data_IF_240368707814
#
_entry.id   IF_240368707814
#
_cell.length_a   1.000
_cell.length_b   1.000
_cell.length_c   1.000
_cell.angle_alpha   90.00
_cell.angle_beta   90.00
_cell.angle_gamma   90.00
#
_symmetry.space_group_name_H-M   'P 1'
#
loop_
_entity.id
_entity.type
_entity.pdbx_description
1 polymer ?
#
# COMPACT_ATOMS: atom_id res chain seq x y z
N UNK A 1 -8.61 14.40 -3.30
CA UNK A 1 -9.31 14.57 -1.59
C UNK A 1 -10.68 13.50 -2.02
N UNK A 2 -10.55 12.44 -1.79
CA UNK A 2 -11.70 11.98 -2.06
C UNK A 2 -13.13 12.50 -1.00
N UNK A 3 -14.26 12.12 -1.49
CA UNK A 3 -15.69 13.26 -1.25
C UNK A 3 -16.13 13.14 0.00
N UNK A 4 -15.13 12.25 1.51
CA UNK A 4 -15.61 11.98 2.57
C UNK A 4 -15.74 12.92 3.13
N UNK A 5 -16.75 13.40 4.43
CA UNK A 5 -16.86 14.51 5.16
C UNK A 5 -16.11 13.76 6.82
N UNK A 6 -14.97 14.49 7.20
CA UNK A 6 -14.48 14.38 8.78
C UNK A 6 -14.79 15.20 9.08
N UNK A 7 -15.32 14.80 10.48
CA UNK A 7 -15.63 16.15 11.74
C UNK A 7 -14.72 15.26 13.21
N UNK A 8 -13.92 16.18 13.34
CA UNK A 8 -13.07 15.49 14.77
C UNK A 8 -13.29 16.50 15.75
N UNK A 9 -12.84 15.86 17.15
CA UNK A 9 -12.77 16.60 18.30
C UNK A 9 -11.74 15.60 19.19
N UNK A 10 -11.57 16.18 20.45
CA UNK A 10 -10.71 15.51 21.51
C UNK A 10 -10.79 13.98 21.43
N UNK A 11 -10.04 13.11 21.09
CA UNK A 11 -10.56 11.90 21.37
C UNK A 11 -11.32 11.06 20.37
N UNK A 12 -11.93 11.49 19.55
CA UNK A 12 -12.98 10.91 18.91
C UNK A 12 -12.85 11.64 17.35
N UNK A 13 -13.37 10.80 16.23
CA UNK A 13 -13.73 11.27 14.83
C UNK A 13 -14.94 10.55 14.72
N UNK A 14 -15.62 11.82 13.69
CA UNK A 14 -16.69 10.84 12.71
C UNK A 14 -16.67 10.83 11.00
N UNK A 15 -16.50 10.14 10.41
CA UNK A 15 -15.53 9.92 8.66
C UNK A 15 -17.72 9.28 8.03
N UNK A 16 -18.05 10.25 7.54
CA UNK A 16 -18.98 9.86 6.62
C UNK A 16 -18.44 9.81 4.80
N UNK A 17 -18.57 8.35 4.72
CA UNK A 17 -17.52 8.30 3.49
C UNK A 17 -18.25 8.91 2.36
N UNK A 18 -17.69 8.93 1.06
CA UNK A 18 -18.39 9.69 -0.07
C UNK A 18 -19.35 8.36 -0.47
N UNK A 19 -19.67 7.46 -0.35
CA UNK A 19 -20.32 6.26 -1.28
C UNK A 19 -21.66 6.81 -0.09
N UNK A 20 -22.82 6.84 -1.02
CA UNK A 20 -24.36 6.89 -0.09
C UNK A 20 -24.56 5.76 0.53
N UNK A 21 -24.30 4.17 0.89
CA UNK A 21 -24.35 3.22 1.30
C UNK A 21 -23.27 2.57 2.29
N UNK A 22 -22.61 3.40 2.17
CA UNK A 22 -21.64 3.32 3.85
C UNK A 22 -22.15 3.81 4.78
N UNK A 23 -21.83 3.08 6.13
CA UNK A 23 -21.83 3.61 7.46
C UNK A 23 -21.35 4.44 7.80
N UNK A 24 -21.68 5.82 8.12
CA UNK A 24 -21.02 6.45 9.01
C UNK A 24 -19.91 5.57 10.20
N UNK A 25 -19.09 6.25 10.74
CA UNK A 25 -17.97 5.57 11.25
C UNK A 25 -17.42 6.24 11.84
N UNK A 26 -17.36 6.02 13.57
CA UNK A 26 -17.00 7.18 14.50
C UNK A 26 -16.06 6.06 15.60
N UNK A 27 -15.05 6.60 15.26
CA UNK A 27 -13.58 6.32 16.05
C UNK A 27 -12.82 6.82 17.37
N UNK A 28 -12.96 6.49 18.18
CA UNK A 28 -12.73 7.02 19.88
C UNK A 28 -11.43 6.37 19.58
N UNK A 29 -10.23 7.10 20.38
CA UNK A 29 -8.71 6.76 21.05
C UNK A 29 -9.69 6.22 22.46
N UNK A 30 -8.52 4.79 22.41
CA UNK A 30 -8.08 4.35 23.32
C UNK A 30 -8.36 4.88 24.91
N UNK A 31 -8.03 5.95 24.67
CA UNK A 31 -7.52 6.71 26.15
C UNK A 31 -8.86 7.51 26.16
N UNK A 32 -10.04 7.61 25.43
CA UNK A 32 -11.11 8.52 25.59
C UNK A 32 -12.09 7.17 25.87
N UNK A 33 -11.80 5.87 25.40
CA UNK A 33 -12.92 5.18 25.40
C UNK A 33 -14.34 5.22 26.51
N UNK A 34 -14.05 5.53 27.36
CA UNK A 34 -15.16 5.64 28.52
C UNK A 34 -15.43 7.25 28.73
N UNK A 35 -14.88 7.92 28.50
CA UNK A 35 -15.09 9.38 28.62
C UNK A 35 -15.48 10.62 27.34
N UNK A 36 -15.89 9.62 26.14
CA UNK A 36 -16.13 10.43 24.90
C UNK A 36 -17.20 10.85 25.10
N UNK A 37 -17.51 12.30 24.24
CA UNK A 37 -18.87 12.33 24.25
C UNK A 37 -19.32 11.43 23.07
N UNK A 38 -18.73 10.97 22.40
CA UNK A 38 -19.54 10.11 20.91
C UNK A 38 -20.10 8.79 21.77
N UNK A 39 -19.85 8.42 22.72
CA UNK A 39 -20.51 7.38 23.44
C UNK A 39 -22.04 7.73 23.51
N UNK A 40 -21.95 9.20 24.02
CA UNK A 40 -23.68 9.77 23.96
C UNK A 40 -24.62 9.04 22.78
N UNK A 41 -25.28 8.60 22.47
CA UNK A 41 -26.23 8.39 21.58
C UNK A 41 -26.79 9.66 20.93
N UNK A 42 -27.37 10.60 21.83
CA UNK A 42 -28.23 11.39 21.05
C UNK A 42 -27.04 12.76 20.88
N UNK A 43 -26.21 12.83 21.08
CA UNK A 43 -25.15 13.64 20.78
C UNK A 43 -24.71 13.15 19.88
N UNK A 44 -24.27 11.63 19.77
CA UNK A 44 -23.45 11.34 18.47
C UNK A 44 -24.30 11.48 17.13
N UNK A 45 -25.48 11.29 17.42
CA UNK A 45 -26.94 11.50 16.43
C UNK A 45 -26.75 12.72 15.58
N UNK A 46 -27.06 14.06 16.27
CA UNK A 46 -26.87 15.10 16.32
C UNK A 46 -25.13 15.43 15.88
N UNK A 47 -24.09 15.05 15.91
CA UNK A 47 -22.96 15.03 15.16
C UNK A 47 -22.71 14.97 13.72
N UNK A 48 -23.33 13.50 14.02
CA UNK A 48 -23.68 12.87 12.36
C UNK A 48 -24.48 13.75 11.60
N UNK A 49 -25.60 14.16 12.05
CA UNK A 49 -26.47 15.19 11.64
C UNK A 49 -25.70 16.43 10.61
N UNK A 50 -25.02 16.92 11.69
CA UNK A 50 -24.32 18.28 10.74
C UNK A 50 -23.23 17.82 9.96
N UNK A 51 -22.43 16.66 10.47
CA UNK A 51 -21.99 16.29 8.91
C UNK A 51 -22.31 15.46 8.04
N UNK A 52 -23.87 15.63 7.93
CA UNK A 52 -24.63 14.98 7.10
C UNK A 52 -24.94 16.36 5.90
N UNK A 53 -25.17 16.91 6.34
CA UNK A 53 -25.28 18.78 6.38
C UNK A 53 -24.20 19.09 5.36
N UNK A 54 -22.93 19.36 5.95
CA UNK A 54 -21.90 19.72 4.99
C UNK A 54 -21.67 18.39 4.01
N UNK A 55 -22.20 17.13 4.08
CA UNK A 55 -22.10 15.71 3.24
C UNK A 55 -22.55 16.58 2.07
N UNK A 56 -23.78 17.32 2.09
CA UNK A 56 -24.92 17.99 0.64
C UNK A 56 -24.06 18.77 -0.26
N UNK A 57 -23.06 19.80 1.13
CA UNK A 57 -22.59 20.79 0.36
C UNK A 57 -20.90 20.34 -0.53
N UNK A 58 -20.29 19.05 -0.05
CA UNK A 58 -19.66 18.37 -0.79
C UNK A 58 -19.63 18.27 -1.90
N UNK A 59 -20.89 17.16 -1.70
CA UNK A 59 -21.64 16.64 -2.68
C UNK A 59 -22.29 17.45 -3.99
N UNK A 60 -22.78 19.08 -3.49
CA UNK A 60 -23.12 20.04 -4.56
C UNK A 60 -21.72 20.21 -5.32
N UNK A 61 -21.01 20.76 -4.83
CA UNK A 61 -19.32 21.10 -5.38
C UNK A 61 -19.00 20.03 -6.09
N UNK A 62 -18.66 18.79 -6.24
CA UNK A 62 -18.15 17.63 -6.50
C UNK A 62 -19.53 17.74 -8.20
N UNK A 63 -20.52 17.79 -7.97
CA UNK A 63 -21.59 17.54 -9.01
C UNK A 63 -21.59 18.96 -10.24
N UNK A 64 -20.93 19.89 -9.53
CA UNK A 64 -21.47 21.06 -10.69
C UNK A 64 -19.50 20.86 -11.77
N UNK A 65 -18.43 20.24 -10.97
CA UNK A 65 -17.47 19.32 -12.57
C UNK A 65 -18.21 18.36 -12.96
N UNK A 66 -19.24 17.79 -12.99
CA UNK A 66 -19.85 16.64 -13.00
C UNK A 66 -20.32 17.31 -14.81
N UNK A 67 -20.42 16.54 -15.70
CA UNK A 67 -21.66 16.51 -16.81
C UNK A 67 -23.39 16.38 -16.50
N UNK A 68 -23.82 17.17 -16.83
CA UNK A 68 -25.07 17.48 -16.31
C UNK A 68 -25.65 16.08 -16.79
N UNK A 69 -25.87 15.02 -17.66
CA UNK A 69 -26.24 13.76 -17.57
C UNK A 69 -25.66 12.94 -17.04
N UNK A 70 -24.61 13.06 -15.95
CA UNK A 70 -24.04 12.35 -14.66
C UNK A 70 -24.94 12.30 -13.55
N UNK A 71 -25.78 13.62 -13.62
CA UNK A 71 -26.45 13.67 -12.26
C UNK A 71 -28.08 13.94 -12.89
N UNK A 72 -28.91 14.08 -13.95
CA UNK A 72 -29.66 13.79 -14.59
C UNK A 72 -29.89 13.07 -15.84
N UNK A 73 -30.45 11.69 -15.64
CA UNK A 73 -31.25 10.80 -16.92
C UNK A 73 -31.94 11.95 -17.26
N UNK A 74 -32.05 11.77 -19.19
CA UNK A 74 -33.11 12.22 -20.50
C UNK A 74 -33.95 11.56 -19.97
N UNK A 75 -35.11 11.63 -20.70
CA UNK A 75 -36.47 10.76 -20.88
C UNK A 75 -36.54 9.22 -21.17
N UNK A 76 -35.20 8.49 -21.55
CA UNK A 76 -34.91 7.14 -21.82
C UNK A 76 -34.15 6.31 -20.65
N UNK A 77 -33.79 7.27 -19.79
CA UNK A 77 -32.69 6.67 -18.90
C UNK A 77 -31.54 7.02 -19.13
N UNK A 78 -30.96 7.47 -19.90
CA UNK A 78 -29.27 7.37 -20.57
C UNK A 78 -29.01 8.83 -19.09
N UNK A 79 -27.89 8.47 -19.15
CA UNK A 79 -27.33 8.88 -18.54
C UNK A 79 -25.66 9.20 -18.42
N UNK A 80 -24.34 10.07 -18.29
CA UNK A 80 -23.28 9.75 -18.60
C UNK A 80 -21.90 9.64 -17.68
N UNK A 81 -21.16 9.12 -17.68
CA UNK A 81 -19.98 8.76 -16.78
C UNK A 81 -19.52 9.73 -16.38
N UNK A 82 -19.50 10.39 -15.23
CA UNK A 82 -18.57 11.47 -15.01
C UNK A 82 -17.18 11.64 -14.79
N UNK A 83 -16.27 10.27 -15.00
CA UNK A 83 -14.92 10.93 -15.11
C UNK A 83 -14.22 10.11 -16.64
N UNK A 84 -14.70 9.77 -17.40
CA UNK A 84 -14.20 8.46 -18.42
C UNK A 84 -15.19 8.96 -19.71
N UNK A 85 -14.42 8.90 -20.83
CA UNK A 85 -14.93 9.15 -22.34
C UNK A 85 -15.75 8.06 -22.42
N UNK A 86 -16.93 8.18 -22.29
CA UNK A 86 -17.78 6.95 -22.76
C UNK A 86 -19.26 7.62 -22.93
N UNK A 87 -19.60 6.20 -24.10
CA UNK A 87 -20.83 7.02 -24.63
C UNK A 87 -22.30 7.20 -23.22
N UNK A 88 -23.31 7.41 -23.75
CA UNK A 88 -24.68 7.92 -22.72
C UNK A 88 -25.27 6.61 -22.85
N UNK A 89 -25.61 5.58 -21.69
CA UNK A 89 -25.79 4.72 -21.60
C UNK A 89 -27.03 4.77 -20.16
N UNK A 90 -28.08 3.88 -20.93
CA UNK A 90 -29.31 4.02 -19.61
C UNK A 90 -28.84 2.56 -18.64
N UNK A 91 -28.32 1.61 -19.51
CA UNK A 91 -27.92 0.81 -18.52
C UNK A 91 -26.19 0.59 -18.40
N UNK A 92 -25.88 -0.12 -16.86
CA UNK A 92 -24.48 0.10 -17.04
C UNK A 92 -24.14 -1.34 -15.21
N UNK A 93 -23.04 -1.63 -15.44
CA UNK A 93 -22.24 -2.99 -14.74
C UNK A 93 -21.31 -2.94 -13.81
N UNK A 94 -21.10 -3.26 -12.92
CA UNK A 94 -20.65 -3.27 -11.85
C UNK A 94 -19.17 -4.21 -11.74
N UNK A 95 -18.15 -3.83 -12.15
CA UNK A 95 -16.99 -4.76 -12.64
C UNK A 95 -16.91 -5.86 -10.76
N UNK A 96 -17.24 -5.41 -9.82
CA UNK A 96 -17.03 -6.17 -8.68
C UNK A 96 -18.32 -7.17 -8.66
N UNK A 97 -18.98 -7.15 -8.79
CA UNK A 97 -20.60 -7.64 -8.39
C UNK A 97 -21.64 -8.29 -9.40
N UNK A 98 -20.55 -8.02 -10.80
CA UNK A 98 -21.80 -8.24 -11.92
C UNK A 98 -23.03 -8.11 -12.35
N UNK A 99 -23.52 -6.55 -11.15
CA UNK A 99 -24.50 -6.22 -11.18
C UNK A 99 -25.51 -5.54 -12.34
N UNK A 100 -26.41 -5.25 -13.33
CA UNK A 100 -26.88 -4.15 -13.89
C UNK A 100 -27.76 -2.94 -13.06
N UNK A 101 -26.92 -2.25 -13.83
CA UNK A 101 -27.96 -0.99 -12.88
C UNK A 101 -28.11 0.39 -13.91
N UNK A 102 -29.58 0.70 -13.34
CA UNK A 102 -29.88 1.89 -14.79
C UNK A 102 -29.74 2.97 -14.47
N UNK A 103 -29.80 3.75 -15.43
CA UNK A 103 -29.35 4.82 -15.55
C UNK A 103 -29.65 5.54 -14.21
N UNK A 104 -30.84 5.69 -14.02
CA UNK A 104 -31.79 6.75 -13.11
C UNK A 104 -31.13 5.73 -11.13
N UNK A 105 -30.66 4.46 -11.46
CA UNK A 105 -30.60 4.06 -9.90
C UNK A 105 -29.28 4.51 -10.08
N UNK A 106 -27.78 4.63 -11.15
CA UNK A 106 -26.75 4.84 -10.67
C UNK A 106 -26.12 6.23 -10.34
N UNK A 107 -27.25 7.16 -11.18
CA UNK A 107 -27.25 9.03 -11.08
C UNK A 107 -27.48 9.14 -9.95
N UNK A 108 -28.73 8.41 -8.99
CA UNK A 108 -29.43 8.49 -8.05
C UNK A 108 -28.18 8.16 -6.84
N UNK A 109 -27.67 7.29 -7.05
CA UNK A 109 -26.52 6.71 -6.11
C UNK A 109 -25.00 7.07 -6.25
N UNK A 110 -25.24 8.18 -6.91
CA UNK A 110 -23.80 9.21 -7.02
C UNK A 110 -22.30 8.25 -8.15
N UNK A 111 -23.09 7.34 -8.54
CA UNK A 111 -22.13 6.41 -9.29
C UNK A 111 -21.29 5.54 -8.63
N UNK A 112 -21.67 4.78 -7.04
CA UNK A 112 -21.07 3.82 -6.45
C UNK A 112 -22.53 2.90 -7.22
N UNK A 113 -21.56 1.67 -7.15
CA UNK A 113 -22.91 0.48 -7.28
C UNK A 113 -23.56 0.11 -6.22
N UNK A 114 -25.13 0.57 -6.34
CA UNK A 114 -26.40 -0.11 -5.46
C UNK A 114 -26.14 -1.12 -4.71
N UNK A 115 -25.67 -2.43 -5.24
CA UNK A 115 -25.61 -3.06 -4.52
C UNK A 115 -24.17 -3.48 -3.49
N UNK A 116 -22.82 -3.30 -4.06
CA UNK A 116 -21.95 -3.83 -3.27
C UNK A 116 -20.85 -2.21 -2.90
N UNK A 117 -21.13 -1.05 -3.36
CA UNK A 117 -21.07 -0.14 -3.45
C UNK A 117 -19.10 0.66 -4.14
N UNK A 118 -19.19 -0.29 -4.38
CA UNK A 118 -18.07 -0.56 -5.44
C UNK A 118 -17.82 1.44 -6.20
N UNK A 119 -16.76 1.89 -6.27
CA UNK A 119 -16.52 3.67 -6.97
C UNK A 119 -16.79 3.45 -8.41
N UNK A 120 -16.98 4.94 -8.59
CA UNK A 120 -17.57 5.32 -9.96
C UNK A 120 -16.53 4.53 -11.14
N UNK A 121 -15.41 4.37 -10.95
CA UNK A 121 -14.49 3.76 -11.71
C UNK A 121 -14.55 2.67 -12.06
N UNK A 122 -15.59 1.84 -11.64
CA UNK A 122 -16.02 0.34 -11.72
C UNK A 122 -17.12 0.36 -12.36
N UNK A 123 -17.54 1.03 -12.78
CA UNK A 123 -18.90 1.11 -13.43
C UNK A 123 -19.25 1.51 -14.97
N UNK A 124 -18.87 0.45 -16.01
CA UNK A 124 -18.76 0.41 -17.21
C UNK A 124 -20.52 0.01 -17.80
N UNK A 125 -20.26 0.82 -18.80
CA UNK A 125 -21.29 0.58 -19.86
C UNK A 125 -21.87 -0.44 -20.65
N UNK A 126 -20.72 -1.53 -20.56
CA UNK A 126 -20.50 -3.05 -20.65
C UNK A 126 -19.99 -4.10 -19.74
N UNK A 127 -20.48 -4.93 -19.77
CA UNK A 127 -19.90 -5.89 -18.75
C UNK A 127 -18.52 -6.97 -20.03
N UNK A 128 -17.51 -6.29 -20.19
CA UNK A 128 -16.67 -7.21 -21.22
C UNK A 128 -15.99 -7.87 -20.72
N UNK A 129 -15.59 -8.38 -19.16
CA UNK A 129 -15.17 -9.35 -18.44
C UNK A 129 -16.12 -10.45 -18.57
N UNK A 130 -16.99 -10.61 -18.78
CA UNK A 130 -18.09 -11.89 -19.01
C UNK A 130 -18.06 -12.42 -20.29
N UNK A 131 -17.56 -13.94 -19.94
CA UNK A 131 -17.66 -14.49 -21.55
C UNK A 131 -19.11 -15.52 -21.44
N UNK A 132 -19.17 -15.62 -22.73
CA UNK A 132 -20.20 -16.56 -22.88
C UNK A 132 -20.74 -17.25 -22.21
N UNK A 133 -20.17 -18.08 -21.33
CA UNK A 133 -20.84 -18.89 -20.35
C UNK A 133 -21.18 -18.50 -18.87
N UNK A 134 -20.36 -17.15 -18.69
CA UNK A 134 -20.33 -16.80 -17.76
C UNK A 134 -21.61 -16.22 -16.89
N UNK A 135 -21.81 -16.52 -15.68
CA UNK A 135 -23.42 -16.06 -15.32
C UNK A 135 -23.61 -14.54 -15.48
N UNK A 136 -25.01 -14.33 -16.09
CA UNK A 136 -25.36 -13.06 -16.20
C UNK A 136 -25.77 -12.00 -15.63
N UNK A 137 -25.09 -10.57 -15.91
CA UNK A 137 -25.23 -9.62 -14.93
C UNK A 137 -26.79 -9.19 -14.11
N UNK A 138 -27.07 -9.57 -12.88
CA UNK A 138 -28.11 -9.65 -12.15
C UNK A 138 -28.71 -7.88 -11.94
N UNK A 139 -30.07 -7.72 -12.18
CA UNK A 139 -30.68 -6.13 -11.79
C UNK A 139 -30.42 -6.00 -10.35
N UNK A 140 -29.74 -4.82 -10.10
CA UNK A 140 -30.11 -4.37 -8.73
C UNK A 140 -31.40 -4.02 -8.28
N UNK A 141 -31.66 -4.68 -7.32
CA UNK A 141 -33.26 -4.55 -6.62
C UNK A 141 -33.26 -3.17 -6.44
N UNK A 142 -34.12 -2.39 -6.58
CA UNK A 142 -34.62 -1.30 -5.96
C UNK A 142 -34.50 -1.12 -4.29
N UNK A 143 -33.67 -0.75 -3.91
CA UNK A 143 -33.79 -0.74 -2.13
C UNK A 143 -35.18 -0.09 -1.89
N UNK A 144 -35.80 0.05 -1.04
CA UNK A 144 -36.50 0.81 -0.57
C UNK A 144 -36.35 1.76 0.40
N UNK A 145 -36.89 3.06 0.38
CA UNK A 145 -36.47 4.39 1.12
C UNK A 145 -35.55 4.17 1.95
N UNK A 146 -34.41 5.09 1.93
CA UNK A 146 -33.19 5.07 2.70
C UNK A 146 -33.39 4.67 3.87
N UNK A 147 -33.25 3.76 4.42
CA UNK A 147 -33.08 3.03 5.87
C UNK A 147 -31.83 3.86 6.60
N UNK A 148 -32.04 4.54 7.41
CA UNK A 148 -31.09 5.40 8.16
C UNK A 148 -29.67 4.00 8.39
N UNK A 149 -28.62 4.51 7.88
CA UNK A 149 -27.40 3.45 8.28
C UNK A 149 -27.23 3.28 9.68
N UNK A 150 -27.55 2.47 10.65
CA UNK A 150 -26.71 2.81 11.78
C UNK A 150 -25.20 2.98 11.79
N UNK A 151 -24.26 4.08 12.49
CA UNK A 151 -22.98 3.89 12.55
C UNK A 151 -21.92 3.39 13.60
N UNK A 152 -21.21 2.75 12.31
CA UNK A 152 -20.36 1.68 12.73
C UNK A 152 -19.48 2.77 14.24
N UNK A 153 -19.60 1.92 15.46
CA UNK A 153 -18.57 2.65 16.44
C UNK A 153 -17.62 1.97 16.69
N UNK A 154 -16.64 2.20 16.55
CA UNK A 154 -14.69 2.01 16.56
C UNK A 154 -14.19 2.55 18.20
N UNK A 155 -13.24 1.52 18.78
CA UNK A 155 -12.25 2.20 20.03
C UNK A 155 -10.85 1.89 18.92
N UNK A 156 -10.26 2.79 18.99
CA UNK A 156 -8.77 2.94 18.18
C UNK A 156 -7.77 3.17 19.05
N UNK A 157 -6.68 2.61 18.87
CA UNK A 157 -5.30 2.80 19.33
C UNK A 157 -4.81 3.87 18.09
N UNK A 158 -4.52 5.37 17.99
CA UNK A 158 -4.07 5.77 16.89
C UNK A 158 -2.59 6.35 17.15
N UNK A 159 -2.17 5.71 17.90
CA UNK A 159 -0.24 5.62 18.11
C UNK A 159 -0.19 4.74 16.94
N UNK A 160 0.95 5.39 16.12
CA UNK A 160 1.81 4.42 14.82
C UNK A 160 2.17 3.18 15.18
N UNK A 161 1.43 2.35 14.89
CA UNK A 161 2.53 0.93 15.03
C UNK A 161 3.31 0.65 14.06
N UNK A 162 5.03 0.22 14.50
CA UNK A 162 6.07 0.08 13.54
C UNK A 162 5.65 -1.77 13.89
N UNK A 163 4.92 -2.47 12.51
CA UNK A 163 5.03 -3.65 12.65
C UNK A 163 6.16 -4.41 11.37
N UNK A 164 7.45 -4.18 11.97
CA UNK A 164 8.72 -5.08 10.80
C UNK A 164 8.42 -6.47 10.93
N UNK A 165 8.33 -6.45 9.63
CA UNK A 165 8.94 -8.10 9.25
C UNK A 165 10.07 -8.33 8.81
N UNK A 166 10.52 -9.95 8.60
CA UNK A 166 11.90 -9.86 8.30
C UNK A 166 12.62 -9.37 7.24
N UNK A 167 12.18 -9.24 6.04
CA UNK A 167 12.52 -8.77 5.15
C UNK A 167 12.82 -7.11 5.47
N UNK A 168 11.77 -6.20 6.35
CA UNK A 168 12.25 -5.00 6.59
C UNK A 168 13.56 -5.01 7.57
N UNK A 169 13.47 -5.90 8.51
CA UNK A 169 14.77 -6.03 9.47
C UNK A 169 16.38 -6.24 8.43
N UNK A 170 15.90 -7.24 7.73
CA UNK A 170 16.85 -7.79 6.75
C UNK A 170 17.18 -6.47 6.23
N UNK A 171 16.42 -5.61 5.55
CA UNK A 171 16.94 -3.90 4.79
C UNK A 171 17.98 -3.74 5.61
N UNK A 172 17.33 -3.05 7.00
CA UNK A 172 17.63 -2.20 7.61
C UNK A 172 19.33 -2.60 8.02
N UNK A 173 19.73 -3.98 8.80
CA UNK A 173 20.69 -4.59 8.73
C UNK A 173 21.94 -4.71 7.46
N UNK A 174 21.57 -4.54 6.37
CA UNK A 174 21.78 -4.59 5.18
C UNK A 174 22.73 -3.30 4.79
N UNK A 175 21.34 -2.23 5.19
CA UNK A 175 21.93 -1.25 5.03
C UNK A 175 23.05 -0.13 6.26
N UNK A 176 23.16 -0.99 6.96
CA UNK A 176 23.91 -1.04 8.40
C UNK A 176 25.69 -1.55 7.80
N UNK A 177 25.54 -2.48 7.07
CA UNK A 177 26.59 -2.98 6.77
C UNK A 177 27.35 -2.48 5.76
N UNK A 178 26.72 -1.74 4.70
CA UNK A 178 27.17 -0.78 3.69
C UNK A 178 27.62 0.35 4.98
N UNK A 179 27.06 0.78 5.57
CA UNK A 179 27.60 2.02 6.32
C UNK A 179 29.66 1.66 7.08
N UNK A 180 29.30 0.39 7.63
CA UNK A 180 30.55 0.01 7.64
C UNK A 180 31.62 -0.25 7.17
N UNK A 181 30.93 -0.52 5.44
CA UNK A 181 32.34 -0.85 4.79
C UNK A 181 32.76 -0.11 4.06
N UNK A 182 34.24 -0.22 4.21
CA UNK A 182 34.91 1.01 4.06
C UNK A 182 35.75 0.77 2.43
N UNK A 183 35.19 -0.07 1.73
CA UNK A 183 36.08 -0.60 0.14
C UNK A 183 35.26 -1.19 -0.32
N UNK A 184 36.04 -1.55 -1.81
CA UNK A 184 35.66 -2.22 -3.22
C UNK A 184 35.05 -3.48 -2.45
N UNK A 185 35.39 -4.38 -1.71
CA UNK A 185 35.25 -6.06 -1.35
C UNK A 185 34.00 -5.46 -0.02
N UNK A 186 34.49 -5.00 0.50
CA UNK A 186 33.93 -4.90 1.55
C UNK A 186 32.04 -4.83 1.80
N UNK A 187 31.85 -3.78 0.43
CA UNK A 187 30.70 -3.11 0.14
C UNK A 187 29.81 -4.32 -0.36
N UNK A 188 31.07 -5.16 -1.71
CA UNK A 188 30.35 -6.64 -1.88
C UNK A 188 30.02 -7.88 -0.80
N UNK A 189 31.02 -7.43 0.11
CA UNK A 189 30.70 -8.76 1.45
C UNK A 189 29.33 -8.09 1.66
N UNK A 190 28.93 -6.98 2.17
CA UNK A 190 27.58 -6.14 2.89
C UNK A 190 26.43 -6.65 1.95
N UNK A 191 26.51 -6.74 0.76
CA UNK A 191 25.80 -7.16 -0.75
C UNK A 191 25.62 -8.34 -0.66
N UNK A 192 26.33 -9.37 -0.52
CA UNK A 192 25.96 -10.54 -0.54
C UNK A 192 25.73 -10.95 0.73
N UNK A 193 26.28 -10.60 1.69
CA UNK A 193 25.59 -11.27 3.07
C UNK A 193 24.25 -11.66 3.10
N UNK A 194 24.11 -13.33 3.63
CA UNK A 194 23.20 -13.76 3.73
C UNK A 194 22.61 -13.34 5.64
N UNK A 195 21.53 -12.96 5.22
CA UNK A 195 20.88 -12.58 6.22
C UNK A 195 19.67 -13.05 6.36
N UNK A 196 19.23 -13.81 8.01
CA UNK A 196 18.03 -13.93 7.97
C UNK A 196 17.87 -13.78 9.54
N UNK A 197 16.33 -14.10 9.84
CA UNK A 197 15.80 -13.17 10.82
C UNK A 197 15.28 -14.95 11.52
N UNK A 198 15.63 -15.44 12.29
CA UNK A 198 15.43 -16.82 13.20
C UNK A 198 13.85 -16.85 13.88
N UNK A 199 13.42 -17.67 14.68
CA UNK A 199 12.07 -17.99 15.00
C UNK A 199 12.22 -16.83 16.17
N UNK A 200 12.90 -16.53 17.35
CA UNK A 200 13.63 -16.11 18.16
C UNK A 200 13.74 -14.33 18.05
N UNK A 201 13.74 -13.84 16.88
CA UNK A 201 13.91 -12.43 15.89
C UNK A 201 15.51 -12.42 16.18
N UNK A 202 16.44 -13.22 16.44
CA UNK A 202 17.59 -12.57 16.24
C UNK A 202 17.70 -12.81 14.85
N UNK A 203 19.00 -12.01 14.47
CA UNK A 203 19.28 -11.52 13.22
C UNK A 203 20.88 -13.02 13.35
N UNK A 204 20.91 -13.82 12.19
CA UNK A 204 22.42 -14.58 11.70
C UNK A 204 23.17 -13.58 10.31
N UNK A 205 24.39 -13.13 10.29
CA UNK A 205 24.64 -12.49 9.37
C UNK A 205 25.86 -12.94 9.14
N UNK A 206 25.34 -14.00 7.55
CA UNK A 206 26.93 -14.93 7.51
C UNK A 206 27.66 -14.05 6.28
N UNK A 207 29.12 -14.24 6.61
CA UNK A 207 29.83 -13.48 5.59
C UNK A 207 30.68 -14.32 4.62
N UNK A 208 30.82 -14.05 3.70
CA UNK A 208 31.82 -14.60 2.66
C UNK A 208 33.20 -14.06 2.63
N UNK A 209 34.04 -14.29 3.51
CA UNK A 209 35.99 -14.33 3.76
C UNK A 209 36.47 -13.51 2.93
N UNK A 210 36.06 -14.02 1.46
CA UNK A 210 36.99 -13.45 0.25
C UNK A 210 37.09 -11.73 0.49
N UNK A 211 35.16 -11.28 0.87
CA UNK A 211 34.79 -10.05 0.60
C UNK A 211 35.01 -9.32 2.14
N UNK A 212 34.85 -9.97 3.32
CA UNK A 212 34.66 -9.25 4.74
C UNK A 212 35.76 -9.82 5.40
N UNK A 213 36.50 -8.98 6.22
CA UNK A 213 37.47 -9.61 6.82
C UNK A 213 36.82 -10.19 7.79
N UNK A 214 37.77 -11.39 8.61
CA UNK A 214 37.45 -12.28 9.66
C UNK A 214 37.48 -11.33 10.95
N UNK A 215 38.31 -10.32 11.31
CA UNK A 215 38.46 -9.78 12.57
C UNK A 215 37.78 -8.45 12.50
N UNK A 216 37.05 -8.02 11.32
CA UNK A 216 36.17 -6.64 11.47
C UNK A 216 34.81 -7.05 11.93
N UNK A 217 34.63 -6.63 12.83
CA UNK A 217 32.63 -6.55 13.69
C UNK A 217 31.97 -5.31 12.59
N UNK A 218 31.03 -5.46 12.33
CA UNK A 218 30.14 -4.78 11.71
C UNK A 218 29.37 -4.00 12.62
N UNK A 219 30.05 -2.77 13.09
CA UNK A 219 29.83 -1.91 14.53
C UNK A 219 28.38 -1.27 14.55
N UNK A 220 28.14 -0.86 12.76
CA UNK A 220 26.74 -0.25 12.37
C UNK A 220 25.53 -1.29 12.74
N UNK A 221 25.80 -2.24 12.16
CA UNK A 221 24.25 -3.31 12.32
C UNK A 221 24.67 -3.75 13.47
N UNK A 222 25.18 -4.09 14.66
CA UNK A 222 25.29 -4.47 15.68
C UNK A 222 24.71 -3.61 16.43
N UNK A 223 25.01 -2.12 16.14
CA UNK A 223 24.22 -0.84 16.58
C UNK A 223 22.46 -0.97 16.33
N UNK A 224 22.22 -1.13 14.97
CA UNK A 224 20.46 -1.28 14.37
C UNK A 224 20.00 -2.18 15.18
N UNK A 225 20.37 -3.56 15.50
CA UNK A 225 20.19 -4.58 16.10
C UNK A 225 20.14 -4.32 17.30
N UNK A 226 20.95 -3.63 18.34
CA UNK A 226 20.52 -3.29 19.86
C UNK A 226 18.97 -2.48 19.80
N UNK A 227 19.26 -1.46 18.84
CA UNK A 227 17.90 -0.33 18.50
C UNK A 227 16.53 -1.18 18.12
N UNK A 228 16.49 -2.20 17.41
CA UNK A 228 15.39 -2.59 17.56
C UNK A 228 15.33 -4.32 18.83
N UNK A 229 16.37 -4.11 19.21
CA UNK A 229 15.85 -5.27 20.58
C UNK A 229 16.06 -6.39 20.04
N UNK A 230 17.35 -6.74 19.69
CA UNK A 230 17.63 -7.98 18.58
C UNK A 230 19.02 -8.56 18.78
N UNK A 231 19.36 -9.52 18.77
CA UNK A 231 20.58 -10.39 18.67
C UNK A 231 21.06 -10.43 17.64
N UNK A 232 22.56 -10.26 17.43
CA UNK A 232 23.12 -10.76 16.14
C UNK A 232 24.25 -11.76 16.07
N UNK A 233 23.97 -12.66 15.15
CA UNK A 233 24.82 -13.54 15.25
C UNK A 233 26.00 -13.27 14.05
N UNK A 234 27.17 -13.26 13.80
CA UNK A 234 28.31 -13.15 12.86
C UNK A 234 28.88 -14.71 12.58
N UNK A 235 28.76 -15.55 11.29
CA UNK A 235 29.09 -16.74 10.59
C UNK A 235 29.77 -15.78 9.53
N UNK A 236 30.83 -17.41 9.12
CA UNK A 236 31.53 -16.94 8.03
C UNK A 236 31.32 -18.11 7.11
N UNK A 237 30.62 -18.10 5.91
CA UNK A 237 30.47 -19.00 4.81
C UNK A 237 31.66 -19.19 3.99
N UNK A 238 31.82 -20.16 3.53
CA UNK A 238 33.35 -20.08 2.48
C UNK A 238 32.41 -20.76 1.45
N UNK A 239 32.52 -19.93 0.22
CA UNK A 239 32.08 -20.20 -0.83
C UNK A 239 33.07 -19.95 -2.01
N UNK A 240 33.17 -20.47 -3.55
CA UNK A 240 33.33 -19.48 -4.34
C UNK A 240 32.86 -18.33 -5.29
N UNK A 241 34.19 -17.52 -5.03
CA UNK A 241 33.42 -15.93 -4.57
C UNK A 241 33.20 -15.76 -6.49
N UNK A 242 32.00 -15.51 -6.67
CA UNK A 242 31.66 -14.89 -7.79
C UNK A 242 32.59 -13.70 -8.56
N UNK A 243 33.15 -13.06 -8.03
CA UNK A 243 34.30 -12.50 -8.59
C UNK A 243 35.35 -11.86 -8.05
N UNK A 244 35.97 -12.37 -7.08
CA UNK A 244 37.24 -11.91 -6.27
C UNK A 244 38.37 -12.47 -6.75
N UNK A 245 39.38 -11.21 -6.51
CA UNK A 245 40.91 -11.38 -7.21
C UNK A 245 41.23 -11.11 -5.38
N UNK A 246 42.19 -12.01 -4.92
CA UNK A 246 42.71 -11.46 -3.76
C UNK A 246 43.54 -10.04 -3.98
N UNK A 247 43.16 -9.10 -2.48
CA UNK A 247 43.74 -8.14 -2.18
C UNK A 247 43.43 -6.82 -3.12
N UNK A 248 42.50 -6.83 -3.75
CA UNK A 248 42.20 -5.94 -5.20
C UNK A 248 41.00 -5.45 -4.34
N UNK A 249 40.02 -5.66 -4.11
CA UNK A 249 38.92 -5.12 -3.63
C UNK A 249 39.26 -4.20 -2.46
N UNK A 250 40.10 -4.34 -1.79
CA UNK A 250 40.62 -3.44 -0.94
C UNK A 250 41.62 -1.89 -1.16
N UNK A 251 41.73 -1.78 -2.15
CA UNK A 251 43.05 -1.23 -3.00
C UNK A 251 41.93 0.18 -2.95
N UNK A 252 40.58 0.03 -3.29
CA UNK A 252 39.52 1.08 -4.12
C UNK A 252 38.71 1.00 -3.34
N UNK A 253 37.79 2.27 -3.02
CA UNK A 253 36.25 2.56 -3.00
C UNK A 253 35.51 2.93 -3.54
N UNK A 254 35.62 2.60 -5.17
CA UNK A 254 34.78 2.55 -6.34
C UNK A 254 34.76 1.37 -7.03
N UNK A 255 33.36 0.87 -6.98
CA UNK A 255 33.03 0.02 -7.68
C UNK A 255 33.32 -0.14 -9.19
N UNK A 256 33.18 0.69 -10.18
CA UNK A 256 33.96 1.17 -11.36
C UNK A 256 35.06 0.53 -11.14
N UNK A 257 36.34 1.45 -10.29
CA UNK A 257 37.36 1.20 -10.52
C UNK A 257 37.88 -0.54 -10.19
N UNK A 258 37.28 -1.12 -9.04
CA UNK A 258 37.49 -2.35 -8.47
C UNK A 258 37.15 -3.16 -9.87
N UNK A 259 36.05 -2.88 -10.64
CA UNK A 259 35.33 -3.48 -11.92
C UNK A 259 37.00 -3.60 -13.07
N UNK A 260 37.25 -2.52 -13.01
CA UNK A 260 38.36 -2.10 -14.26
C UNK A 260 39.73 -3.23 -13.76
N UNK A 261 40.11 -3.09 -12.78
CA UNK A 261 41.21 -3.59 -12.14
C UNK A 261 41.18 -4.86 -12.18
N UNK A 262 40.09 -5.63 -11.80
CA UNK A 262 39.51 -6.97 -11.83
C UNK A 262 39.80 -7.60 -13.32
N UNK A 263 38.92 -6.75 -13.96
CA UNK A 263 39.27 -7.10 -15.55
C UNK A 263 40.76 -6.84 -15.84
N UNK A 264 41.65 -6.16 -15.72
CA UNK A 264 42.72 -5.59 -16.13
C UNK A 264 43.41 -7.18 -15.43
N UNK A 265 43.21 -7.11 -14.26
CA UNK A 265 44.03 -8.38 -13.79
C UNK A 265 43.32 -10.45 -14.37
N UNK A 266 41.90 -10.08 -14.99
CA UNK A 266 42.12 -11.60 -15.60
C UNK A 266 42.60 -11.27 -16.75
N UNK A 267 42.18 -10.31 -17.42
CA UNK A 267 43.35 -10.27 -18.76
C UNK A 267 44.74 -10.45 -18.96
N UNK A 268 45.55 -10.01 -17.70
CA UNK A 268 46.78 -10.05 -17.62
C UNK A 268 47.49 -11.64 -16.78
N UNK A 269 46.64 -12.42 -16.20
CA UNK A 269 46.94 -13.61 -15.20
C UNK A 269 45.87 -14.93 -15.71
N UNK A 270 44.37 -14.41 -16.09
CA UNK A 270 43.60 -15.13 -16.35
C UNK A 270 43.29 -15.85 -17.81
N UNK A 271 42.42 -17.12 -17.92
CA UNK A 271 42.17 -17.37 -19.09
C UNK A 271 41.06 -16.63 -19.14
N UNK A 272 40.67 -15.55 -20.12
CA UNK A 272 39.33 -15.04 -20.26
C UNK A 272 38.61 -15.65 -21.05
N UNK A 273 37.13 -15.68 -21.18
CA UNK A 273 36.02 -15.79 -21.88
C UNK A 273 35.56 -14.47 -22.02
N UNK A 274 35.65 -14.45 -22.97
CA UNK A 274 35.02 -12.88 -22.89
C UNK A 274 33.28 -13.23 -23.63
N UNK A 275 32.41 -12.40 -23.11
CA UNK A 275 30.88 -12.52 -23.76
C UNK A 275 30.45 -12.94 -24.61
N UNK A 276 31.02 -12.91 -25.85
CA UNK A 276 30.62 -13.28 -27.07
C UNK A 276 31.23 -15.10 -27.51
N UNK A 277 31.52 -15.76 -26.29
CA UNK A 277 31.53 -16.57 -25.71
C UNK A 277 30.89 -17.96 -25.19
N UNK A 278 29.61 -17.22 -24.63
CA UNK A 278 28.91 -17.60 -24.16
C UNK A 278 26.98 -17.24 -24.52
#
# INVERSE_FOLDING_TARGET
MLGDVRMDGEGWQIVLPENPLAAPRVEIDIKHAQTSPMNDRVLREEAIGIARELMQSVKAQRFADWPRRATKPDAEGNVRHPFLEMEESNLWYCLHCNSEITGPQIAGNQWHCPSCGASPINILPEAFWLGPNDEKPVPVQSRAERQEIEPIVSVIDPRPRLDLNNDQVTHLIRAALFEDATNASERMGASLAEIWVDDDLDVVVSFEDHYWPEDKEPTAAIKVAALLGIEIELEVTWSDPLFAWPGLGTVTQSTAEYTRLMLDAYRSHGATRTKDEI
#
